data_IF_310188660694
#
_entry.id   IF_310188660694
#
_cell.length_a   1.000
_cell.length_b   1.000
_cell.length_c   1.000
_cell.angle_alpha   90.00
_cell.angle_beta   90.00
_cell.angle_gamma   90.00
#
_symmetry.space_group_name_H-M   'P 1'
#
loop_
_entity.id
_entity.type
_entity.pdbx_description
1 polymer ?
#
# COMPACT_ATOMS: atom_id res chain seq x y z
N UNK A 1 -13.15 8.94 0.49
CA UNK A 1 -12.47 8.59 -0.21
C UNK A 1 -11.03 7.58 0.76
N UNK A 2 -10.98 6.17 0.88
CA UNK A 2 -9.50 5.88 1.22
C UNK A 2 -9.16 5.31 0.44
N UNK A 3 -7.73 4.83 0.69
CA UNK A 3 -6.70 4.05 0.20
C UNK A 3 -6.20 3.52 1.18
N UNK A 4 -5.64 2.74 0.19
CA UNK A 4 -4.31 1.70 0.86
C UNK A 4 -2.87 2.12 0.65
N UNK A 5 -2.18 3.04 1.58
CA UNK A 5 -0.89 3.09 1.31
C UNK A 5 -0.13 1.90 1.71
N UNK A 6 0.50 1.50 0.78
CA UNK A 6 2.08 0.60 0.89
C UNK A 6 3.35 1.71 1.03
N UNK A 7 4.01 1.13 1.85
CA UNK A 7 5.11 1.61 2.22
C UNK A 7 6.34 0.68 2.38
N UNK A 8 7.39 0.98 1.82
CA UNK A 8 9.05 -0.07 2.25
C UNK A 8 9.25 1.15 3.27
N UNK A 9 9.77 0.70 4.04
CA UNK A 9 10.76 1.58 5.19
C UNK A 9 12.05 1.54 4.73
N UNK A 10 12.41 0.67 3.57
CA UNK A 10 13.95 1.48 2.91
C UNK A 10 13.58 1.92 1.84
N UNK A 11 12.72 2.46 1.61
CA UNK A 11 12.17 3.22 0.02
C UNK A 11 11.90 4.68 0.62
N UNK A 12 12.19 5.48 -0.39
CA UNK A 12 11.15 6.92 -0.72
C UNK A 12 10.21 6.73 -1.10
N UNK A 13 8.50 7.20 -0.72
CA UNK A 13 7.70 7.40 -1.19
C UNK A 13 7.50 6.53 -0.79
N UNK A 14 5.62 6.48 -1.45
CA UNK A 14 4.55 5.44 -0.68
C UNK A 14 3.59 4.83 -1.73
N UNK A 15 3.46 4.25 -1.77
CA UNK A 15 2.35 3.32 -3.06
C UNK A 15 0.82 3.75 -2.70
N UNK A 16 -0.01 4.37 -3.67
CA UNK A 16 -1.38 4.58 -2.79
C UNK A 16 -2.28 4.39 -3.83
N UNK A 17 -3.19 3.01 -3.57
CA UNK A 17 -4.31 2.46 -3.90
C UNK A 17 -5.87 2.95 -4.07
N UNK A 18 -7.04 3.48 -4.43
CA UNK A 18 -8.21 3.56 -4.16
C UNK A 18 -8.88 2.54 -3.57
N UNK A 19 -9.51 2.29 -1.87
CA UNK A 19 -10.11 0.79 -1.75
C UNK A 19 -11.54 0.87 -1.27
N UNK A 20 -12.33 0.15 -1.22
CA UNK A 20 -13.49 0.00 -0.32
C UNK A 20 -13.11 -0.57 0.65
N UNK A 21 -13.60 -0.73 1.69
CA UNK A 21 -13.92 -1.17 2.88
C UNK A 21 -14.70 -2.44 2.85
N UNK A 22 -14.07 -3.88 3.63
CA UNK A 22 -15.21 -5.03 3.33
C UNK A 22 -13.84 -6.04 3.42
N UNK A 23 -14.41 -7.42 3.34
CA UNK A 23 -13.27 -8.46 3.08
C UNK A 23 -12.76 -8.37 2.36
N UNK A 24 -12.56 -8.08 0.98
CA UNK A 24 -12.21 -8.17 0.31
C UNK A 24 -10.54 -7.37 0.73
N UNK A 25 -10.62 -6.33 1.27
CA UNK A 25 -9.86 -5.41 1.40
C UNK A 25 -8.88 -6.09 2.70
N UNK A 26 -9.37 -6.66 3.49
CA UNK A 26 -8.06 -7.50 4.23
C UNK A 26 -7.93 -8.90 3.82
N UNK A 27 -8.67 -9.61 2.64
CA UNK A 27 -8.13 -10.42 2.26
C UNK A 27 -6.70 -10.61 1.19
N UNK A 28 -6.89 -8.94 0.61
CA UNK A 28 -5.90 -8.29 -0.22
C UNK A 28 -4.68 -8.02 0.58
N UNK A 29 -4.69 -7.69 1.71
CA UNK A 29 -3.99 -7.04 2.29
C UNK A 29 -2.89 -8.30 2.88
N UNK A 30 -3.67 -9.30 3.44
CA UNK A 30 -3.07 -10.75 4.24
C UNK A 30 -2.07 -11.31 2.79
N UNK A 31 -2.70 -11.16 1.71
CA UNK A 31 -2.10 -11.82 0.54
C UNK A 31 -0.70 -10.87 0.33
N UNK A 32 -0.81 -9.81 0.09
CA UNK A 32 0.46 -9.26 0.12
C UNK A 32 1.65 -9.32 1.08
N UNK A 33 1.01 -9.39 2.97
CA UNK A 33 1.87 -9.52 3.73
C UNK A 33 2.51 -10.38 3.62
N UNK A 34 1.66 -12.03 3.45
CA UNK A 34 1.79 -13.42 3.02
C UNK A 34 3.18 -13.61 2.10
N UNK A 35 3.25 -12.59 0.84
CA UNK A 35 4.45 -12.30 -0.35
C UNK A 35 5.20 -11.60 0.11
N UNK A 36 5.20 -10.65 0.72
CA UNK A 36 6.43 -9.57 0.97
C UNK A 36 6.61 -9.79 2.54
N UNK A 37 6.43 -10.09 3.31
CA UNK A 37 6.71 -10.39 5.30
C UNK A 37 6.39 -8.81 5.81
N UNK A 38 6.27 -8.72 7.05
CA UNK A 38 5.54 -7.64 7.64
C UNK A 38 6.60 -6.94 7.93
N UNK A 39 7.71 -7.25 7.78
CA UNK A 39 9.16 -6.68 9.15
C UNK A 39 9.57 -5.34 7.89
N UNK A 40 9.37 -4.94 6.91
CA UNK A 40 10.24 -4.19 6.32
C UNK A 40 8.72 -3.56 5.03
N UNK A 41 7.71 -3.83 5.36
CA UNK A 41 6.33 -3.55 4.37
C UNK A 41 5.33 -3.10 5.23
N UNK A 42 5.05 -1.86 5.57
CA UNK A 42 3.91 -1.08 5.70
C UNK A 42 2.49 -1.04 5.18
N UNK A 43 1.59 -1.61 5.39
CA UNK A 43 -0.07 -1.33 4.59
C UNK A 43 -0.95 -0.64 5.61
N UNK A 44 -1.20 0.49 5.14
CA UNK A 44 -2.28 1.52 6.21
C UNK A 44 -3.28 2.04 5.09
N UNK A 45 -4.42 1.93 5.71
CA UNK A 45 -5.85 2.09 5.21
C UNK A 45 -6.11 3.61 5.87
N UNK A 46 -5.89 4.51 5.03
CA UNK A 46 -5.70 5.92 5.23
C UNK A 46 -7.51 6.21 4.69
N UNK A 47 -7.93 7.18 5.85
CA UNK A 47 -9.25 7.45 5.71
C UNK A 47 -9.57 9.14 6.22
N UNK A 48 -8.94 9.09 6.68
CA UNK A 48 -8.37 11.03 7.22
C UNK A 48 -7.29 11.59 6.06
N UNK A 49 -8.00 12.58 4.84
CA UNK A 49 -7.08 13.46 4.27
C UNK A 49 -5.93 14.43 5.08
N UNK A 50 -6.09 14.68 6.15
CA UNK A 50 -5.10 15.72 6.79
C UNK A 50 -3.56 14.37 7.22
N UNK A 51 -3.75 13.05 6.80
CA UNK A 51 -3.07 12.34 7.14
C UNK A 51 -1.97 11.79 6.04
N UNK A 52 -2.69 12.08 4.73
CA UNK A 52 -2.26 11.89 3.08
C UNK A 52 -0.51 12.29 3.12
N UNK A 53 -0.26 13.79 3.89
CA UNK A 53 1.01 14.78 3.30
C UNK A 53 2.12 13.66 4.22
N UNK A 54 1.93 12.64 5.43
CA UNK A 54 2.47 12.26 5.76
C UNK A 54 3.44 10.70 5.43
N UNK A 55 3.54 10.48 4.15
CA UNK A 55 3.58 9.80 2.96
C UNK A 55 3.45 9.94 2.00
N UNK A 56 3.82 11.25 1.85
CA UNK A 56 4.71 11.50 0.27
C UNK A 56 5.83 11.33 0.07
N UNK A 57 6.76 11.10 -1.36
CA UNK A 57 6.02 11.32 -2.27
C UNK A 57 5.20 10.14 -2.61
N UNK A 58 4.22 10.64 -3.89
CA UNK A 58 3.00 9.37 -3.99
C UNK A 58 2.99 8.79 -5.03
N UNK A 59 2.07 7.69 -5.29
CA UNK A 59 2.42 7.03 -6.80
C UNK A 59 1.28 6.34 -6.39
N UNK A 60 0.34 6.52 -7.73
CA UNK A 60 -0.97 5.82 -7.56
C UNK A 60 -1.16 4.45 -8.39
N UNK A 61 -1.47 3.64 -7.98
CA UNK A 61 -2.01 2.11 -8.68
C UNK A 61 -3.25 1.87 -8.49
N UNK A 62 -3.55 1.78 -9.62
CA UNK A 62 -4.82 1.24 -10.03
C UNK A 62 -5.74 0.11 -9.90
N UNK A 63 -4.95 -1.28 -9.38
CA UNK A 63 -5.53 -2.53 -9.05
C UNK A 63 -4.28 -3.20 -8.41
N UNK A 64 -4.64 -4.47 -7.72
CA UNK A 64 -3.35 -5.48 -7.04
C UNK A 64 -2.71 -6.08 -7.65
N UNK A 65 -2.58 -6.16 -8.96
CA UNK A 65 -1.79 -6.73 -9.90
C UNK A 65 -0.35 -5.66 -10.21
N UNK A 66 -1.12 -4.07 -10.09
CA UNK A 66 -0.06 -3.02 -10.61
C UNK A 66 0.77 -3.22 -9.07
N UNK A 67 0.01 -3.09 -7.92
CA UNK A 67 0.51 -2.81 -6.77
C UNK A 67 1.48 -3.76 -6.34
N UNK A 68 1.21 -5.22 -6.57
CA UNK A 68 2.37 -6.05 -6.38
C UNK A 68 3.27 -6.47 -7.01
N UNK A 69 3.04 -5.36 -8.56
CA UNK A 69 3.90 -5.47 -9.44
C UNK A 69 5.37 -4.96 -9.14
N UNK A 70 4.62 -3.54 -8.63
CA UNK A 70 5.55 -2.12 -8.25
C UNK A 70 6.52 -2.73 -6.53
N UNK A 71 5.63 -3.11 -5.75
CA UNK A 71 6.23 -3.45 -4.63
C UNK A 71 7.26 -4.46 -4.93
N UNK A 72 7.21 -5.39 -6.07
CA UNK A 72 8.60 -6.33 -6.20
C UNK A 72 9.53 -5.60 -6.97
N UNK A 73 9.39 -4.47 -7.65
CA UNK A 73 10.46 -3.72 -7.75
C UNK A 73 11.35 -3.10 -7.34
N UNK A 74 10.43 -2.36 -6.21
CA UNK A 74 11.38 -1.85 -5.08
C UNK A 74 11.76 -2.36 -4.04
N UNK A 75 11.25 -3.97 -3.30
CA UNK A 75 12.11 -4.99 -2.96
C UNK A 75 13.36 -5.26 -3.72
N UNK A 76 13.97 -4.93 -4.94
CA UNK A 76 15.39 -5.02 -5.21
C UNK A 76 16.07 -4.45 -5.16
#
# INVERSE_FOLDING_TARGET
>A
MRYLVAKWFSEQGSLVMAVKPGQELVEMMRRIEDRFGISDLQLINISRPSAYGEYEPFEFVHSEEQLVKRLEQQAK
#
